data_IF_874234752465
#
_entry.id   IF_874234752465
#
_cell.length_a   1.000
_cell.length_b   1.000
_cell.length_c   1.000
_cell.angle_alpha   90.00
_cell.angle_beta   90.00
_cell.angle_gamma   90.00
#
_symmetry.space_group_name_H-M   'P 1'
#
loop_
_entity.id
_entity.type
_entity.pdbx_description
1 polymer ?
#
# COMPACT_ATOMS: atom_id res chain seq x y z
N UNK A 1 -6.46 20.23 15.01
CA UNK A 1 -6.53 18.75 14.18
C UNK A 1 -6.49 19.14 12.28
N UNK A 2 -5.90 19.01 11.94
CA UNK A 2 -6.34 18.97 10.37
C UNK A 2 -7.18 18.20 9.27
N UNK A 3 -7.88 18.22 8.83
CA UNK A 3 -8.95 17.41 7.76
C UNK A 3 -7.90 16.37 7.56
N UNK A 4 -8.77 15.33 7.70
CA UNK A 4 -7.91 14.57 6.80
C UNK A 4 -8.45 14.80 5.12
N UNK A 5 -7.45 14.10 4.18
CA UNK A 5 -7.30 13.95 2.71
C UNK A 5 -8.47 13.06 2.57
N UNK A 6 -8.99 13.33 1.48
CA UNK A 6 -9.95 12.31 0.80
C UNK A 6 -8.82 11.45 -0.63
N UNK A 7 -8.68 10.42 -0.24
CA UNK A 7 -7.82 9.57 -0.80
C UNK A 7 -8.85 8.92 -1.76
N UNK A 8 -8.17 8.28 -2.90
CA UNK A 8 -8.91 6.99 -3.94
C UNK A 8 -7.52 5.88 -4.26
N UNK A 9 -8.60 4.90 -4.84
CA UNK A 9 -7.62 4.18 -4.93
C UNK A 9 -6.77 3.84 -6.28
N UNK A 10 -5.57 3.48 -6.67
CA UNK A 10 -5.09 3.35 -7.12
C UNK A 10 -4.57 1.83 -7.54
N UNK A 11 -4.57 1.56 -9.22
CA UNK A 11 -4.15 -0.05 -9.52
C UNK A 11 -2.66 0.13 -9.41
N UNK A 12 -2.66 -1.24 -9.07
CA UNK A 12 -1.10 -1.76 -9.20
C UNK A 12 -0.73 -3.36 -9.19
N UNK A 13 0.04 -3.65 -9.71
CA UNK A 13 1.07 -5.09 -10.00
C UNK A 13 1.22 -5.50 -9.02
N UNK A 14 1.36 -6.69 -8.77
CA UNK A 14 2.54 -8.01 -7.86
C UNK A 14 2.96 -9.33 -9.03
N UNK A 15 4.08 -9.82 -8.19
CA UNK A 15 4.62 -10.77 -8.85
C UNK A 15 5.46 -11.29 -7.40
N UNK A 16 5.51 -12.46 -7.43
CA UNK A 16 6.59 -13.21 -6.75
C UNK A 16 6.11 -14.73 -6.37
N UNK A 17 6.73 -14.84 -5.40
CA UNK A 17 6.94 -16.67 -5.43
C UNK A 17 6.58 -16.92 -3.81
N UNK A 18 5.86 -18.08 -3.94
CA UNK A 18 5.12 -19.15 -2.43
C UNK A 18 5.42 -19.93 -2.38
N UNK A 19 5.47 -20.72 -1.08
CA UNK A 19 5.61 -21.90 -0.68
C UNK A 19 4.64 -21.94 0.58
N UNK A 20 4.17 -23.57 0.27
CA UNK A 20 2.73 -23.51 1.07
C UNK A 20 3.24 -24.87 1.51
N UNK A 21 3.25 -24.82 2.82
CA UNK A 21 3.19 -26.74 3.71
C UNK A 21 2.06 -26.51 4.24
N UNK A 22 1.08 -27.72 3.55
CA UNK A 22 -0.21 -28.25 3.75
C UNK A 22 -0.29 -29.31 4.54
N UNK A 23 -1.32 -29.55 5.78
CA UNK A 23 -1.50 -31.07 6.34
C UNK A 23 -2.96 -30.81 6.64
N UNK A 24 -4.01 -31.69 5.92
CA UNK A 24 -5.50 -31.63 5.82
C UNK A 24 -5.63 -30.55 5.76
N UNK A 25 -6.59 -30.03 6.57
CA UNK A 25 -7.46 -28.71 6.45
C UNK A 25 -6.73 -27.51 6.30
N UNK A 26 -5.46 -27.50 7.15
CA UNK A 26 -4.68 -26.24 7.51
C UNK A 26 -3.41 -26.27 6.50
N UNK A 27 -2.97 -24.77 5.82
CA UNK A 27 -1.80 -24.77 5.21
C UNK A 27 -1.20 -23.46 6.09
N UNK A 28 0.58 -23.34 5.80
CA UNK A 28 0.90 -22.09 6.23
C UNK A 28 1.53 -21.75 5.20
N UNK A 29 0.85 -20.27 4.19
CA UNK A 29 1.53 -19.76 3.24
C UNK A 29 2.39 -18.86 3.99
N UNK A 30 4.09 -18.78 3.22
CA UNK A 30 4.97 -17.94 3.02
C UNK A 30 5.06 -17.50 1.36
N UNK A 31 5.12 -16.02 1.48
CA UNK A 31 5.43 -15.58 -0.14
C UNK A 31 6.52 -14.04 -0.22
N UNK A 32 7.53 -13.87 -1.11
CA UNK A 32 7.90 -13.20 -1.21
C UNK A 32 7.27 -12.53 -2.57
N UNK A 33 6.74 -11.03 -2.48
CA UNK A 33 6.26 -10.26 -3.66
C UNK A 33 6.90 -9.05 -3.97
N UNK A 34 7.14 -8.80 -4.97
CA UNK A 34 7.66 -7.09 -5.69
C UNK A 34 5.95 -6.70 -5.85
N UNK A 35 4.96 -5.80 -5.11
CA UNK A 35 4.27 -5.04 -4.89
C UNK A 35 4.08 -3.66 -4.86
N UNK A 36 3.12 -3.02 -6.36
CA UNK A 36 3.15 -1.75 -5.98
C UNK A 36 1.83 -1.40 -5.60
N UNK A 37 1.84 -0.46 -4.26
CA UNK A 37 0.78 -0.07 -3.48
C UNK A 37 0.86 1.69 -4.14
N UNK A 38 -0.70 1.97 -4.03
CA UNK A 38 -0.50 3.67 -4.41
C UNK A 38 -2.25 4.27 -4.21
N UNK A 39 -1.92 5.49 -4.30
CA UNK A 39 -2.88 6.15 -3.55
C UNK A 39 -3.15 7.70 -4.55
N UNK A 40 -4.38 7.89 -4.73
CA UNK A 40 -4.65 9.11 -4.77
C UNK A 40 -4.96 10.79 -4.32
N UNK A 41 -4.92 11.45 -3.97
CA UNK A 41 -5.24 12.76 -3.31
C UNK A 41 -5.98 13.53 -4.13
N UNK A 42 -7.30 14.38 -3.92
CA UNK A 42 -7.88 15.08 -5.03
C UNK A 42 -8.51 15.72 -4.37
N UNK A 43 -8.50 16.75 -3.68
CA UNK A 43 -8.60 18.22 -2.44
C UNK A 43 -8.81 19.37 -2.61
N UNK A 44 -10.18 20.15 -2.44
CA UNK A 44 -9.84 20.93 -2.53
C UNK A 44 -10.33 21.95 -1.18
N UNK A 45 -9.51 23.41 -1.36
CA UNK A 45 -9.63 24.16 0.05
C UNK A 45 -9.92 25.45 -0.32
N UNK A 46 -10.89 26.21 0.43
CA UNK A 46 -11.25 27.67 0.12
C UNK A 46 -11.30 28.05 1.57
N UNK A 47 -10.55 29.11 1.81
CA UNK A 47 -10.19 29.61 2.92
C UNK A 47 -11.13 30.72 2.77
N UNK A 48 -11.57 31.31 3.95
CA UNK A 48 -12.70 32.45 4.35
C UNK A 48 -11.83 33.76 3.60
N UNK A 49 -12.40 34.61 2.72
CA UNK A 49 -11.71 35.53 1.99
C UNK A 49 -11.73 36.81 2.69
N UNK A 50 -12.67 36.70 3.80
CA UNK A 50 -12.85 38.12 4.76
C UNK A 50 -11.41 38.02 5.56
N UNK A 51 -10.18 37.08 6.01
CA UNK A 51 -9.13 36.82 6.21
C UNK A 51 -7.97 36.71 5.40
N UNK A 52 -7.99 36.94 4.09
CA UNK A 52 -6.82 36.40 3.17
C UNK A 52 -7.40 35.21 2.55
N UNK A 53 -8.56 35.16 2.10
CA UNK A 53 -9.27 34.09 0.68
C UNK A 53 -7.96 33.59 0.31
N UNK A 54 -7.34 31.75 0.80
CA UNK A 54 -6.54 31.15 -0.02
C UNK A 54 -7.03 30.22 -0.26
N UNK A 55 -7.22 29.89 -1.81
CA UNK A 55 -7.66 28.73 -2.68
C UNK A 55 -6.67 27.29 -2.77
N UNK A 56 -6.36 26.37 -2.36
CA UNK A 56 -5.38 25.40 -2.59
C UNK A 56 -6.18 24.08 -2.86
N UNK A 57 -5.76 23.50 -3.82
CA UNK A 57 -6.01 22.34 -5.32
C UNK A 57 -4.73 21.30 -4.95
N UNK A 58 -5.18 20.05 -4.40
CA UNK A 58 -4.31 19.05 -4.20
C UNK A 58 -4.60 17.76 -4.88
N UNK A 59 -3.92 17.58 -6.03
CA UNK A 59 -4.09 16.53 -7.06
C UNK A 59 -2.64 15.86 -6.93
N UNK A 60 -2.64 14.67 -6.18
CA UNK A 60 -1.04 14.30 -6.07
C UNK A 60 -1.32 12.62 -6.48
N UNK A 61 -0.67 12.02 -7.02
CA UNK A 61 -1.14 10.57 -7.25
C UNK A 61 0.24 9.44 -6.79
N UNK A 62 0.25 9.06 -5.70
CA UNK A 62 1.78 8.17 -5.10
C UNK A 62 1.31 6.84 -5.90
N UNK A 63 2.63 6.61 -6.47
CA UNK A 63 2.69 5.21 -6.34
C UNK A 63 4.42 4.38 -5.57
N UNK A 64 4.32 3.67 -4.81
CA UNK A 64 5.20 3.22 -3.76
C UNK A 64 5.75 1.33 -4.52
N UNK A 65 6.71 1.14 -4.65
CA UNK A 65 7.13 0.12 -4.99
C UNK A 65 7.67 -1.04 -3.37
N UNK A 66 7.12 -1.93 -2.93
CA UNK A 66 7.71 -2.72 -2.19
C UNK A 66 8.09 -4.07 -2.80
N UNK A 67 9.28 -4.31 -1.08
CA UNK A 67 9.18 -6.29 -1.52
C UNK A 67 8.45 -6.55 -0.07
N UNK A 68 7.34 -7.47 -0.01
CA UNK A 68 6.49 -7.54 0.87
C UNK A 68 6.34 -9.42 1.35
N UNK A 69 6.66 -9.38 2.88
CA UNK A 69 6.95 -10.59 3.31
C UNK A 69 5.49 -11.15 3.95
N UNK A 70 3.86 -11.42 2.76
CA UNK A 70 3.24 -11.87 4.10
C UNK A 70 3.30 -13.52 4.23
N UNK A 71 2.86 -13.67 5.75
CA UNK A 71 2.71 -15.05 6.19
C UNK A 71 1.40 -15.47 6.70
N UNK A 72 0.93 -16.32 6.01
CA UNK A 72 -0.45 -16.49 6.43
C UNK A 72 -1.02 -18.42 6.92
N UNK A 73 -1.51 -18.13 7.81
CA UNK A 73 -2.57 -19.48 7.96
C UNK A 73 -3.88 -19.39 7.07
N UNK A 74 -4.01 -20.29 5.98
CA UNK A 74 -5.19 -20.75 5.97
C UNK A 74 -5.81 -21.99 6.14
N UNK A 75 -7.10 -21.97 5.82
CA UNK A 75 -7.92 -23.27 6.11
C UNK A 75 -8.77 -23.85 5.20
N UNK A 76 -8.89 -24.80 4.71
CA UNK A 76 -9.56 -25.51 3.44
C UNK A 76 -10.77 -26.07 3.80
N UNK A 77 -12.20 -25.92 2.96
CA UNK A 77 -13.21 -26.92 3.58
C UNK A 77 -12.76 -28.38 3.44
N UNK A 78 -12.05 -28.68 2.20
CA UNK A 78 -11.73 -30.32 2.08
C UNK A 78 -10.30 -30.30 2.69
N UNK A 79 -10.05 -31.79 2.93
CA UNK A 79 -9.09 -32.40 3.49
C UNK A 79 -7.75 -32.53 3.08
N UNK A 80 -8.02 -32.42 1.60
CA UNK A 80 -6.60 -32.48 0.49
C UNK A 80 -6.28 -31.23 0.13
N UNK A 81 -6.90 -29.84 0.73
CA UNK A 81 -6.99 -28.67 0.16
C UNK A 81 -6.92 -27.97 -0.81
N UNK A 82 -7.77 -28.66 -1.34
CA UNK A 82 -8.60 -28.09 -2.48
C UNK A 82 -9.98 -27.40 -2.02
N UNK A 83 -10.74 -26.56 -3.29
CA UNK A 83 -11.61 -25.84 -3.02
C UNK A 83 -11.64 -24.57 -2.25
N UNK A 84 -12.76 -23.96 -1.57
CA UNK A 84 -13.00 -22.86 -0.95
C UNK A 84 -11.99 -22.82 0.32
N UNK A 85 -11.46 -21.99 0.95
CA UNK A 85 -9.89 -21.39 1.58
C UNK A 85 -10.22 -19.93 2.56
N UNK A 86 -10.44 -20.13 3.78
CA UNK A 86 -10.34 -18.65 4.57
C UNK A 86 -9.11 -18.77 4.99
N UNK A 87 -8.28 -17.36 4.83
CA UNK A 87 -6.68 -17.02 5.34
C UNK A 87 -7.03 -15.99 6.29
N UNK A 88 -6.09 -15.52 7.22
CA UNK A 88 -5.51 -14.79 7.98
C UNK A 88 -3.83 -14.85 8.41
N UNK A 89 -3.28 -13.67 8.12
CA UNK A 89 -1.56 -13.42 8.21
C UNK A 89 -1.32 -12.07 8.81
N UNK A 90 -0.28 -12.11 8.51
CA UNK A 90 0.76 -10.81 9.34
C UNK A 90 1.62 -10.55 7.94
N UNK A 91 1.45 -9.20 7.58
CA UNK A 91 2.75 -9.15 6.60
C UNK A 91 3.80 -7.56 6.63
N UNK A 92 5.12 -7.97 6.38
CA UNK A 92 6.05 -7.14 6.61
C UNK A 92 6.28 -6.57 5.21
N UNK A 93 6.50 -5.41 4.62
CA UNK A 93 7.21 -5.04 3.58
C UNK A 93 7.94 -3.36 3.66
N UNK A 94 8.95 -3.66 2.81
CA UNK A 94 9.93 -2.87 2.75
C UNK A 94 10.08 -2.00 1.41
N UNK A 95 9.72 -0.50 1.26
CA UNK A 95 9.80 0.22 0.30
C UNK A 95 11.42 0.01 -0.23
N UNK A 96 11.08 0.35 -1.90
CA UNK A 96 12.26 0.09 -2.50
C UNK A 96 12.41 1.43 -3.18
N UNK A 97 11.18 1.92 -3.57
CA UNK A 97 10.91 3.50 -4.11
C UNK A 97 9.82 3.84 -4.55
N UNK A 98 9.76 5.09 -4.68
CA UNK A 98 8.12 5.12 -5.34
C UNK A 98 8.22 7.03 -6.33
N UNK A 99 7.04 7.15 -6.83
CA UNK A 99 6.84 7.97 -7.31
C UNK A 99 5.73 9.11 -6.86
N UNK A 100 5.70 10.10 -6.92
CA UNK A 100 5.00 11.08 -6.54
C UNK A 100 4.64 12.11 -8.22
N UNK A 101 3.41 11.89 -8.31
CA UNK A 101 2.91 12.77 -9.68
C UNK A 101 2.01 14.33 -8.90
N UNK A 102 2.54 15.14 -9.03
CA UNK A 102 1.62 16.62 -8.50
C UNK A 102 1.27 17.33 -9.41
N UNK A 103 -0.17 17.68 -9.21
CA UNK A 103 -0.18 19.34 -10.48
C UNK A 103 -1.46 19.60 -9.33
N UNK A 104 -0.89 21.15 -8.07
CA UNK A 104 -1.05 21.50 -7.53
C UNK A 104 -1.48 23.25 -7.57
N UNK A 105 -2.94 23.71 -7.17
CA UNK A 105 -2.73 25.35 -7.50
C UNK A 105 -2.85 25.84 -6.01
N UNK A 106 -1.74 27.09 -5.96
CA UNK A 106 -2.06 27.92 -4.94
C UNK A 106 -2.55 29.31 -5.39
N UNK A 107 -3.57 29.93 -4.80
CA UNK A 107 -4.06 30.73 -5.21
C UNK A 107 -4.39 31.61 -4.11
N UNK A 108 -3.81 33.25 -4.14
CA UNK A 108 -3.91 34.20 -2.93
C UNK A 108 -4.95 35.08 -3.21
N UNK A 109 -5.52 35.84 -3.07
CA UNK A 109 -6.42 37.28 -3.38
C UNK A 109 -5.50 38.31 -4.23
N UNK A 110 -4.58 38.66 -3.69
CA UNK A 110 -3.34 39.54 -4.09
C UNK A 110 -2.17 39.16 -5.11
N UNK A 111 -2.44 38.21 -5.80
CA UNK A 111 -1.11 37.32 -6.29
C UNK A 111 -2.09 36.23 -7.70
N UNK A 112 -1.10 36.56 -8.76
CA UNK A 112 -1.28 35.33 -9.63
C UNK A 112 -1.27 33.98 -8.98
N UNK A 113 -2.36 33.21 -9.52
CA UNK A 113 -2.12 31.43 -8.98
C UNK A 113 -1.18 30.71 -9.33
N UNK A 114 -0.17 30.08 -8.08
CA UNK A 114 1.04 29.28 -8.66
C UNK A 114 0.63 27.73 -8.99
N UNK A 115 0.94 27.06 -10.04
CA UNK A 115 0.69 26.44 -10.24
C UNK A 115 1.46 25.30 -9.65
N UNK A 116 1.48 24.30 -9.47
CA UNK A 116 3.33 23.24 -8.99
C UNK A 116 3.24 21.63 -9.96
N UNK A 117 3.37 21.59 -11.18
CA UNK A 117 3.02 19.98 -11.47
C UNK A 117 4.41 19.43 -11.94
N UNK A 118 3.89 18.30 -11.94
CA UNK A 118 5.97 17.68 -12.18
C UNK A 118 5.89 16.26 -11.21
N UNK A 119 7.18 15.63 -11.32
CA UNK A 119 7.15 14.59 -10.29
C UNK A 119 8.46 14.53 -9.68
N UNK A 120 8.16 13.89 -8.74
CA UNK A 120 8.91 13.86 -7.57
C UNK A 120 9.48 12.27 -7.44
N UNK A 121 10.62 11.65 -7.14
CA UNK A 121 11.00 10.43 -6.60
C UNK A 121 10.75 10.43 -4.74
N UNK A 122 10.21 8.97 -4.87
CA UNK A 122 9.75 8.82 -3.55
C UNK A 122 11.11 7.73 -2.64
N UNK A 123 11.90 7.97 -1.85
CA UNK A 123 12.82 7.55 -1.69
C UNK A 123 12.34 6.65 0.08
N UNK A 124 12.96 5.66 0.47
CA UNK A 124 12.67 5.35 1.88
C UNK A 124 13.64 6.45 2.81
N UNK A 125 13.34 6.50 3.62
CA UNK A 125 13.79 7.38 4.82
C UNK A 125 13.05 7.56 6.43
N UNK A 126 13.77 8.14 7.51
CA UNK A 126 13.17 8.42 8.77
C UNK A 126 12.50 10.19 8.67
N UNK A 127 13.44 11.07 7.41
CA UNK A 127 13.06 12.26 8.06
C UNK A 127 13.73 12.81 6.77
N UNK A 128 12.83 14.28 6.59
CA UNK A 128 12.96 14.97 5.15
C UNK A 128 14.13 15.21 5.08
N UNK A 129 15.33 15.18 4.02
CA UNK A 129 16.53 15.85 3.15
C UNK A 129 15.90 17.05 2.82
N UNK A 130 16.22 18.13 3.06
CA UNK A 130 16.43 19.45 2.82
C UNK A 130 16.59 19.75 0.98
N UNK A 131 16.91 18.52 0.66
CA UNK A 131 17.32 18.37 -0.96
C UNK A 131 16.43 18.06 -2.01
N UNK A 132 14.66 17.90 -1.74
CA UNK A 132 13.52 18.55 -2.82
C UNK A 132 13.28 16.79 -3.08
N UNK A 133 14.06 15.07 -2.19
CA UNK A 133 13.55 13.93 -2.36
C UNK A 133 11.74 14.04 -1.40
N UNK A 134 11.11 13.79 -2.14
CA UNK A 134 9.77 13.00 -0.96
C UNK A 134 10.77 11.76 -0.40
N UNK A 135 10.52 11.87 0.86
CA UNK A 135 10.69 11.13 1.85
C UNK A 135 9.34 9.87 2.70
N UNK A 136 9.52 8.57 2.46
CA UNK A 136 8.57 8.10 3.31
C UNK A 136 8.99 6.58 3.97
N UNK A 137 8.57 6.42 4.96
CA UNK A 137 9.36 5.44 6.22
C UNK A 137 8.87 3.98 5.66
N UNK A 138 10.42 3.46 5.36
CA UNK A 138 10.50 2.31 4.84
C UNK A 138 9.97 1.18 5.01
N UNK A 139 9.55 1.26 6.37
CA UNK A 139 9.12 -0.51 6.52
C UNK A 139 7.21 -0.02 6.46
N UNK A 140 6.34 -1.08 6.42
CA UNK A 140 5.17 -1.44 6.03
C UNK A 140 5.05 -2.31 7.11
N UNK A 141 3.71 -2.62 7.83
CA UNK A 141 3.79 -4.00 8.81
C UNK A 141 2.43 -3.89 8.96
N UNK A 142 1.45 -5.01 8.74
CA UNK A 142 -0.24 -4.82 9.01
C UNK A 142 -0.35 -6.50 9.14
N UNK A 143 -1.73 -6.64 8.65
CA UNK A 143 -2.40 -7.70 8.49
C UNK A 143 -3.34 -7.76 7.60
N UNK A 144 -3.81 -9.18 7.05
CA UNK A 144 -4.13 -9.77 6.22
C UNK A 144 -5.21 -10.85 6.00
N UNK A 145 -6.12 -10.45 5.20
CA UNK A 145 -7.48 -11.89 5.85
C UNK A 145 -7.64 -11.27 3.98
N UNK A 146 -8.33 -12.18 4.02
CA UNK A 146 -9.00 -13.29 2.71
C UNK A 146 -9.86 -14.43 2.65
N UNK A 147 -10.34 -14.79 1.76
CA UNK A 147 -10.68 -15.79 0.91
C UNK A 147 -10.44 -16.64 -0.40
N UNK A 148 -9.82 -17.42 -1.24
CA UNK A 148 -9.44 -18.31 -1.95
C UNK A 148 -10.13 -19.45 -2.57
N UNK A 149 -10.03 -19.85 -3.83
CA UNK A 149 -10.43 -21.14 -4.46
C UNK A 149 -9.02 -21.68 -5.10
N UNK A 150 -9.06 -23.06 -4.36
CA UNK A 150 -7.72 -23.80 -4.89
C UNK A 150 -8.13 -25.33 -5.72
N UNK A 151 -8.18 -24.80 -7.15
CA UNK A 151 -8.38 -26.65 -8.02
C UNK A 151 -7.48 -26.41 -8.35
N UNK A 152 -6.22 -27.97 -7.98
CA UNK A 152 -5.27 -28.61 -8.41
C UNK A 152 -4.57 -27.62 -8.40
N UNK A 153 -3.71 -27.54 -8.77
CA UNK A 153 -2.18 -26.59 -9.25
C UNK A 153 -2.15 -24.64 -8.84
N UNK A 154 -3.40 -25.13 -9.38
CA UNK A 154 -4.31 -23.50 -9.53
C UNK A 154 -4.68 -22.66 -7.80
N UNK A 155 -4.49 -21.77 -7.97
CA UNK A 155 -4.56 -21.34 -6.28
C UNK A 155 -5.36 -19.70 -6.51
N UNK A 156 -6.71 -19.14 -6.43
CA UNK A 156 -6.88 -17.63 -6.39
C UNK A 156 -7.31 -17.20 -5.43
N UNK A 157 -6.85 -16.32 -5.36
CA UNK A 157 -7.34 -15.31 -3.33
C UNK A 157 -7.71 -14.13 -4.32
N UNK A 158 -8.52 -13.47 -2.91
CA UNK A 158 -9.34 -12.25 -3.06
C UNK A 158 -9.03 -11.74 -1.18
N UNK A 159 -8.26 -10.38 -1.42
CA UNK A 159 -7.99 -10.20 -0.18
C UNK A 159 -7.65 -8.92 0.37
N UNK A 160 -8.38 -8.50 1.17
CA UNK A 160 -7.65 -7.04 2.12
C UNK A 160 -6.52 -6.70 3.15
N UNK A 161 -5.29 -6.18 3.33
CA UNK A 161 -4.26 -6.03 3.31
C UNK A 161 -4.68 -4.48 4.56
N UNK A 162 -4.20 -4.44 5.54
CA UNK A 162 -4.52 -3.58 6.74
C UNK A 162 -2.95 -2.85 7.29
N UNK A 163 -2.37 -1.92 6.33
CA UNK A 163 -1.17 -1.74 7.28
C UNK A 163 -1.77 -0.80 8.83
N UNK A 164 -0.65 -1.01 9.66
CA UNK A 164 -1.27 -1.02 11.22
C UNK A 164 0.41 0.19 11.28
N UNK A 165 1.36 0.66 10.64
CA UNK A 165 2.41 1.23 10.50
C UNK A 165 2.21 2.68 10.06
N UNK A 166 2.45 3.79 10.93
CA UNK A 166 2.24 5.25 9.97
C UNK A 166 3.71 5.41 9.04
N UNK A 167 3.61 5.50 8.21
CA UNK A 167 4.70 5.23 6.65
C UNK A 167 4.90 7.11 6.49
N UNK A 168 4.12 8.03 7.40
CA UNK A 168 4.35 9.48 7.12
C UNK A 168 5.83 9.78 8.11
N UNK A 169 6.87 10.59 6.74
CA UNK A 169 8.45 10.87 7.30
C UNK A 169 7.92 12.22 8.14
N UNK A 170 8.96 12.39 9.33
CA UNK A 170 8.84 13.35 10.31
C UNK A 170 9.80 14.73 9.58
N UNK A 171 9.50 16.22 9.86
CA UNK A 171 10.01 16.78 9.44
C UNK A 171 10.79 17.82 10.81
N UNK A 172 12.37 17.21 10.53
CA UNK A 172 13.11 17.79 11.82
C UNK A 172 13.11 19.83 11.36
N UNK A 173 13.10 20.37 12.53
CA UNK A 173 13.22 21.61 12.45
C UNK A 173 11.91 22.84 11.70
N UNK A 174 10.68 22.41 11.77
CA UNK A 174 9.74 22.77 11.08
C UNK A 174 9.11 23.37 12.46
N UNK A 175 8.75 24.82 12.13
CA UNK A 175 7.73 25.19 13.30
C UNK A 175 6.64 24.40 14.37
N UNK A 176 6.19 24.15 15.21
CA UNK A 176 5.31 23.28 15.56
C UNK A 176 3.88 23.21 14.89
N UNK A 177 3.39 23.86 14.33
CA UNK A 177 1.98 24.47 13.38
C UNK A 177 2.08 23.09 12.17
N UNK A 178 3.31 22.80 11.45
CA UNK A 178 3.31 22.39 10.47
C UNK A 178 3.36 20.54 10.42
N UNK A 179 2.07 20.34 10.23
CA UNK A 179 1.28 18.79 9.82
C UNK A 179 2.31 18.14 9.64
N UNK A 180 2.86 16.80 10.60
CA UNK A 180 3.43 15.89 9.74
C UNK A 180 2.49 14.89 9.06
N UNK A 181 2.38 14.58 7.70
CA UNK A 181 1.63 13.78 7.09
C UNK A 181 1.59 12.55 7.95
N UNK A 182 0.24 11.71 7.99
CA UNK A 182 0.22 10.46 8.73
C UNK A 182 -0.93 9.33 7.85
N UNK A 183 -0.46 8.15 7.26
CA UNK A 183 -1.01 7.59 6.59
C UNK A 183 -0.21 5.92 6.52
N UNK A 184 -1.22 5.14 6.50
CA UNK A 184 -0.94 3.38 6.39
C UNK A 184 -1.44 3.01 5.06
N UNK A 185 -0.86 1.84 4.45
CA UNK A 185 -1.44 1.21 3.21
C UNK A 185 -2.81 0.59 3.44
N UNK A 186 -3.78 0.32 3.02
CA UNK A 186 -5.37 -0.31 2.85
C UNK A 186 -5.30 -0.90 1.04
N UNK A 187 -5.32 -2.13 1.05
CA UNK A 187 -4.77 -2.52 -0.53
C UNK A 187 -6.00 -3.95 -0.71
N UNK A 188 -6.98 -3.63 -1.11
CA UNK A 188 -7.62 -4.94 -1.85
C UNK A 188 -6.70 -5.39 -3.09
N UNK A 189 -6.56 -6.64 -2.83
CA UNK A 189 -5.99 -7.62 -3.91
C UNK A 189 -6.88 -8.90 -4.37
N UNK A 190 -5.87 -8.79 -5.75
CA UNK A 190 -6.49 -9.91 -6.52
C UNK A 190 -5.58 -11.25 -7.02
N UNK A 191 -4.99 -12.21 -6.56
CA UNK A 191 -4.06 -13.00 -7.36
C UNK A 191 -4.20 -14.47 -7.61
N UNK A 192 -3.52 -14.78 -8.32
CA UNK A 192 -3.33 -15.92 -8.78
C UNK A 192 -1.56 -16.76 -8.59
N UNK A 193 -2.27 -17.78 -8.33
CA UNK A 193 -0.48 -18.44 -7.94
C UNK A 193 -0.90 -19.87 -8.57
N UNK A 194 0.52 -20.74 -9.23
CA UNK A 194 0.76 -21.69 -9.86
C UNK A 194 1.81 -22.91 -9.01
N UNK A 195 0.84 -23.20 -7.77
CA UNK A 195 0.99 -24.30 -7.26
C UNK A 195 2.20 -25.78 -7.53
N UNK A 196 3.53 -25.49 -7.20
CA UNK A 196 4.36 -26.75 -8.02
C UNK A 196 3.89 -27.86 -7.00
N UNK A 197 3.57 -29.23 -7.48
CA UNK A 197 3.13 -30.19 -6.42
C UNK A 197 4.83 -31.03 -6.66
N UNK A 198 5.38 -31.28 -5.30
CA UNK A 198 6.18 -32.41 -5.68
C UNK A 198 5.84 -33.60 -6.70
N UNK A 199 7.37 -33.93 -7.25
CA UNK A 199 7.15 -35.62 -8.01
C UNK A 199 6.49 -36.23 -7.41
N UNK A 200 6.07 -36.84 -6.19
CA UNK A 200 6.33 -37.38 -5.41
C UNK A 200 4.76 -38.28 -5.44
N UNK A 201 4.71 -39.21 -6.37
CA UNK A 201 3.45 -40.60 -6.55
C UNK A 201 1.83 -40.24 -5.80
N UNK A 202 1.32 -40.13 -6.94
CA UNK A 202 -0.44 -39.90 -6.42
C UNK A 202 -0.65 -41.49 -5.38
N UNK A 203 -1.30 -41.06 -4.65
CA UNK A 203 -1.51 -42.26 -3.93
C UNK A 203 -2.90 -42.87 -4.75
N UNK A 204 -2.54 -44.19 -4.57
CA UNK A 204 -3.22 -45.46 -5.38
C UNK A 204 -4.45 -45.19 -4.72
#
# INVERSE_FOLDING_TARGET
MGRPYHTTFVWGGEAGAMVQVSRQHWAVQVATLYAQKGFRVDDEHEYDPNVGGVYMRTRETYRLNYVTLPLQLAYTLHADGQGFQGFLGGYVGFLLNGQLTYDDIYRRPSYEPVYYKGKADIKPGQELEMKGDVISKGTDAGVQAGIGYRYQQLLTQISYSHGLVNLGTKYPNQPSNLYTPEYSNRVIQVSFTYLFAPLSGRPK
#
